data_IF_465352381043
#
_entry.id   IF_465352381043
#
_cell.length_a   1.000
_cell.length_b   1.000
_cell.length_c   1.000
_cell.angle_alpha   90.00
_cell.angle_beta   90.00
_cell.angle_gamma   90.00
#
_symmetry.space_group_name_H-M   'P 1'
#
loop_
_entity.id
_entity.type
_entity.pdbx_description
1 polymer ?
#
# COMPACT_ATOMS: atom_id res chain seq x y z
N UNK A 1 -50.47 -18.12 31.50
CA UNK A 1 -49.25 -16.82 31.91
C UNK A 1 -47.52 -16.49 31.93
N UNK A 2 -47.36 -16.11 30.32
CA UNK A 2 -46.14 -16.12 30.13
C UNK A 2 -44.89 -15.84 30.95
N UNK A 3 -43.63 -16.42 31.66
CA UNK A 3 -42.75 -15.95 32.11
C UNK A 3 -41.85 -15.31 31.12
N UNK A 4 -41.37 -13.77 31.30
CA UNK A 4 -40.51 -13.40 30.68
C UNK A 4 -38.83 -13.74 31.40
N UNK A 5 -37.93 -14.13 30.73
CA UNK A 5 -36.61 -14.30 30.94
C UNK A 5 -35.81 -13.31 30.44
N UNK A 6 -35.55 -11.74 31.19
CA UNK A 6 -34.48 -11.03 31.03
C UNK A 6 -33.44 -11.74 30.96
N UNK A 7 -32.41 -11.26 30.14
CA UNK A 7 -31.25 -11.96 29.90
C UNK A 7 -30.23 -10.75 30.02
N UNK A 8 -29.86 -10.67 31.03
CA UNK A 8 -28.43 -9.36 31.64
C UNK A 8 -27.65 -9.48 30.65
N UNK A 9 -27.01 -8.56 29.69
CA UNK A 9 -26.47 -8.12 28.62
C UNK A 9 -25.11 -7.32 29.58
N UNK A 10 -23.92 -8.15 30.11
CA UNK A 10 -22.93 -7.79 30.54
C UNK A 10 -21.85 -6.84 29.49
N UNK A 11 -22.33 -5.60 29.44
CA UNK A 11 -21.27 -4.75 28.90
C UNK A 11 -19.92 -4.74 29.17
N UNK A 12 -19.20 -5.28 28.77
CA UNK A 12 -17.68 -5.04 29.43
C UNK A 12 -17.07 -3.66 28.50
N UNK A 13 -16.91 -3.02 29.66
CA UNK A 13 -16.15 -1.65 29.19
C UNK A 13 -14.70 -2.28 29.27
N UNK A 14 -13.95 -2.60 27.99
CA UNK A 14 -12.33 -2.86 28.55
C UNK A 14 -11.77 -1.35 28.25
N UNK A 15 -11.45 -1.00 29.60
CA UNK A 15 -10.43 0.11 29.63
C UNK A 15 -9.10 -0.35 29.66
N UNK A 16 -8.51 0.42 28.41
CA UNK A 16 -7.26 0.25 27.95
C UNK A 16 -6.48 1.07 29.44
N UNK A 17 -5.74 -0.09 29.59
CA UNK A 17 -4.38 0.89 30.36
C UNK A 17 -3.71 1.46 30.01
N UNK A 18 -3.30 2.37 30.17
CA UNK A 18 -2.23 3.66 29.69
C UNK A 18 -0.71 3.07 31.08
N UNK A 19 -0.08 2.05 30.34
CA UNK A 19 1.66 2.00 30.73
C UNK A 19 2.43 2.70 29.91
N UNK A 20 2.59 3.78 30.82
CA UNK A 20 3.97 4.80 30.66
C UNK A 20 5.09 4.24 31.46
N UNK A 21 6.03 3.55 31.14
CA UNK A 21 7.17 3.72 31.24
C UNK A 21 8.67 4.38 30.35
N UNK A 22 9.22 5.06 30.47
CA UNK A 22 10.46 5.46 29.55
C UNK A 22 11.02 5.13 28.58
N UNK A 23 10.94 6.36 28.09
CA UNK A 23 12.08 7.06 26.96
C UNK A 23 11.18 8.52 26.26
N UNK A 24 11.60 9.74 26.33
CA UNK A 24 11.89 11.00 25.75
C UNK A 24 12.92 10.38 24.76
N UNK A 25 11.43 11.07 23.65
CA UNK A 25 11.26 11.28 22.39
C UNK A 25 11.19 9.92 21.44
N UNK A 26 10.56 9.06 21.84
CA UNK A 26 9.42 8.46 21.28
C UNK A 26 8.47 8.94 20.92
N UNK A 27 7.94 9.41 19.38
CA UNK A 27 6.70 10.12 18.88
C UNK A 27 5.40 9.32 19.54
N UNK A 28 5.03 9.67 20.01
CA UNK A 28 3.71 8.68 20.95
C UNK A 28 2.56 8.34 19.65
N UNK A 29 3.64 8.20 18.45
CA UNK A 29 2.37 8.00 17.20
C UNK A 29 3.18 6.67 16.41
N UNK A 30 4.71 6.47 17.01
CA UNK A 30 5.75 5.58 16.81
C UNK A 30 5.32 4.19 16.35
N UNK A 31 4.11 3.36 17.81
CA UNK A 31 3.61 2.54 17.63
C UNK A 31 2.40 2.15 16.48
N UNK A 32 1.83 3.24 15.79
CA UNK A 32 1.21 3.33 14.60
C UNK A 32 2.01 3.55 13.35
N UNK A 33 3.17 3.70 13.45
CA UNK A 33 4.14 3.90 12.36
C UNK A 33 5.72 3.74 11.92
N UNK A 34 5.09 2.50 11.05
CA UNK A 34 6.79 1.88 10.47
C UNK A 34 6.80 3.60 9.87
N UNK A 35 8.31 3.72 10.26
CA UNK A 35 9.20 4.88 9.50
C UNK A 35 8.60 4.78 8.08
N UNK A 36 8.51 5.79 7.28
CA UNK A 36 8.69 5.85 5.87
C UNK A 36 10.42 5.73 5.07
N UNK A 37 10.40 5.08 4.44
CA UNK A 37 9.78 3.83 3.64
C UNK A 37 8.93 2.79 4.48
N UNK A 38 7.48 2.85 4.16
CA UNK A 38 7.03 1.46 4.96
C UNK A 38 7.33 0.32 3.92
N UNK A 39 7.90 -0.69 4.60
CA UNK A 39 8.26 -2.11 3.68
C UNK A 39 7.66 -3.49 4.75
N UNK A 40 6.98 -4.23 3.25
CA UNK A 40 6.18 -5.34 4.01
C UNK A 40 6.73 -7.06 3.03
N UNK A 41 7.28 -7.53 3.32
CA UNK A 41 7.32 -8.94 2.66
C UNK A 41 5.60 -9.18 1.62
N UNK A 42 5.75 -8.95 0.38
CA UNK A 42 4.88 -9.54 -0.38
C UNK A 42 5.14 -11.41 -1.10
N UNK A 43 3.97 -11.71 -2.04
CA UNK A 43 4.09 -12.69 -2.62
C UNK A 43 2.88 -12.60 -3.67
N UNK A 44 3.02 -12.88 -4.76
CA UNK A 44 1.83 -12.54 -5.81
C UNK A 44 2.21 -13.73 -7.20
N UNK A 45 2.83 -14.71 -6.79
CA UNK A 45 2.80 -15.63 -7.41
C UNK A 45 2.01 -16.51 -7.90
N UNK A 46 0.77 -16.63 -7.84
CA UNK A 46 -0.39 -16.91 -8.30
C UNK A 46 -1.41 -15.99 -8.11
N UNK A 47 -2.52 -16.27 -9.03
CA UNK A 47 -3.96 -15.45 -9.14
C UNK A 47 -4.68 -15.38 -8.16
N UNK A 48 -5.14 -13.66 -7.97
CA UNK A 48 -6.15 -13.81 -6.79
C UNK A 48 -4.98 -13.90 -5.10
N UNK A 49 -3.85 -13.86 -5.19
CA UNK A 49 -2.64 -13.57 -4.10
C UNK A 49 -2.86 -11.97 -3.66
N UNK A 50 -3.24 -11.87 -2.40
CA UNK A 50 -4.17 -10.90 -1.87
C UNK A 50 -3.50 -9.86 -0.82
N UNK A 51 -2.89 -8.87 -1.13
CA UNK A 51 -2.53 -7.93 0.38
C UNK A 51 -3.16 -6.56 0.41
N UNK A 52 -3.17 -7.09 2.16
CA UNK A 52 -3.71 -5.22 2.51
C UNK A 52 -2.79 -4.80 3.29
N UNK A 53 -2.64 -3.65 3.17
CA UNK A 53 -1.55 -2.62 3.62
C UNK A 53 -2.59 -1.40 4.28
N UNK A 54 -2.27 -0.85 5.70
CA UNK A 54 -2.58 0.58 6.38
C UNK A 54 -1.51 1.03 6.63
N UNK A 55 -1.55 2.30 6.78
CA UNK A 55 -0.20 3.21 6.56
C UNK A 55 -1.15 4.37 6.87
N UNK A 56 -0.03 5.22 7.97
CA UNK A 56 -0.52 6.48 7.88
C UNK A 56 -0.06 7.71 7.31
N UNK A 57 -0.72 9.21 6.91
CA UNK A 57 0.16 10.17 6.37
C UNK A 57 -0.04 11.04 7.40
N UNK A 58 1.14 11.53 8.15
CA UNK A 58 1.00 12.58 9.23
C UNK A 58 1.74 14.04 8.93
N UNK A 59 1.31 14.88 9.47
CA UNK A 59 1.90 16.66 9.47
C UNK A 59 2.92 16.57 9.48
N UNK A 60 4.08 16.17 10.11
CA UNK A 60 5.68 16.18 10.76
C UNK A 60 6.04 15.31 9.31
N UNK A 61 5.57 14.75 8.57
CA UNK A 61 6.43 13.30 7.37
C UNK A 61 6.02 13.77 6.36
N UNK A 62 4.80 14.55 6.17
CA UNK A 62 4.54 15.26 4.58
C UNK A 62 4.28 16.51 4.46
N UNK A 63 3.64 17.10 3.26
CA UNK A 63 2.83 18.01 3.67
C UNK A 63 1.90 17.36 2.80
N UNK A 64 0.24 17.94 3.11
CA UNK A 64 -0.93 17.42 2.40
C UNK A 64 -1.40 18.42 1.97
N UNK A 65 -1.08 19.37 0.59
CA UNK A 65 -0.83 20.42 0.18
C UNK A 65 -1.09 20.08 -1.27
N UNK A 66 -1.11 18.75 -1.86
CA UNK A 66 -1.02 18.18 -3.23
C UNK A 66 -0.28 18.52 -3.94
N UNK A 67 0.95 19.00 -3.11
CA UNK A 67 2.29 19.21 -3.97
C UNK A 67 3.43 17.74 -4.04
N UNK A 68 2.87 17.21 -3.49
CA UNK A 68 3.28 15.58 -2.97
C UNK A 68 2.79 14.65 -3.74
N UNK A 69 3.49 13.38 -4.16
CA UNK A 69 2.84 12.01 -3.98
C UNK A 69 3.20 11.03 -3.93
N UNK A 70 2.46 10.06 -3.39
CA UNK A 70 2.61 8.48 -2.60
C UNK A 70 2.82 7.78 -3.72
N UNK A 71 3.71 7.02 -3.88
CA UNK A 71 3.94 5.50 -4.73
C UNK A 71 3.33 4.67 -3.53
N UNK A 72 2.77 3.80 -4.55
CA UNK A 72 2.79 2.35 -3.87
C UNK A 72 3.48 1.27 -4.96
N UNK A 73 4.91 0.60 -5.07
CA UNK A 73 5.73 -0.13 -5.37
C UNK A 73 5.88 -1.34 -5.05
N UNK A 74 6.46 -2.43 -5.89
CA UNK A 74 7.54 -3.30 -5.43
C UNK A 74 8.48 -2.84 -5.52
N UNK A 75 9.62 -3.57 -4.72
CA UNK A 75 10.76 -3.69 -4.61
C UNK A 75 11.33 -5.04 -4.48
N UNK A 76 12.76 -5.01 -5.14
CA UNK A 76 13.28 -6.13 -5.02
C UNK A 76 14.82 -6.01 -4.57
N UNK A 77 15.02 -7.30 -3.80
CA UNK A 77 16.46 -7.09 -3.29
C UNK A 77 17.47 -7.86 -4.77
N UNK A 78 18.00 -6.76 -5.46
CA UNK A 78 18.69 -7.40 -6.28
C UNK A 78 19.18 -8.46 -7.29
N UNK A 79 18.14 -9.60 -7.00
CA UNK A 79 18.31 -10.65 -7.41
C UNK A 79 17.64 -11.14 -8.72
N UNK A 80 16.82 -10.15 -9.62
CA UNK A 80 16.60 -10.41 -10.94
C UNK A 80 17.73 -9.87 -11.75
N UNK A 81 19.07 -11.29 -11.62
CA UNK A 81 20.15 -11.67 -11.71
C UNK A 81 19.93 -10.89 -13.91
N UNK A 82 20.59 -10.13 -14.30
CA UNK A 82 21.05 -9.71 -15.54
C UNK A 82 20.23 -10.39 -16.62
N UNK A 83 18.95 -10.55 -16.76
CA UNK A 83 18.07 -10.78 -17.60
C UNK A 83 16.92 -9.81 -17.86
N UNK A 84 16.91 -8.85 -18.65
CA UNK A 84 15.78 -8.02 -18.77
C UNK A 84 14.50 -8.43 -19.36
N UNK A 85 14.94 -9.52 -20.18
CA UNK A 85 13.02 -10.06 -20.21
C UNK A 85 12.45 -10.49 -19.22
N UNK A 86 13.25 -11.71 -18.26
CA UNK A 86 12.67 -11.88 -17.17
C UNK A 86 12.11 -10.67 -15.96
N UNK A 87 12.72 -9.85 -15.85
CA UNK A 87 12.05 -8.41 -15.63
C UNK A 87 11.23 -7.83 -15.93
N UNK A 88 11.01 -7.51 -17.45
CA UNK A 88 10.22 -7.18 -18.33
C UNK A 88 8.33 -7.94 -18.00
N UNK A 89 8.73 -9.42 -17.47
CA UNK A 89 7.44 -10.81 -17.27
C UNK A 89 7.00 -10.39 -15.87
N UNK A 90 7.68 -9.47 -15.45
CA UNK A 90 7.50 -10.10 -13.66
C UNK A 90 6.73 -8.64 -13.74
N UNK A 91 6.56 -7.47 -14.75
CA UNK A 91 5.46 -6.53 -14.84
C UNK A 91 4.49 -6.72 -15.83
N UNK A 92 4.18 -7.95 -16.62
CA UNK A 92 3.03 -8.19 -16.94
C UNK A 92 2.13 -9.03 -16.35
N UNK A 93 1.93 -8.54 -15.11
CA UNK A 93 0.64 -8.89 -14.28
C UNK A 93 0.10 -7.84 -14.22
N UNK A 94 -1.45 -8.42 -14.67
CA UNK A 94 -2.71 -7.74 -14.45
C UNK A 94 -2.77 -7.24 -13.01
N UNK A 95 -3.48 -6.63 -12.29
CA UNK A 95 -3.86 -6.27 -10.47
C UNK A 95 -4.71 -5.59 -10.83
N UNK A 96 -5.46 -6.23 -9.75
CA UNK A 96 -6.58 -5.20 -9.15
C UNK A 96 -6.20 -4.45 -7.64
N UNK A 97 -6.20 -3.04 -8.00
CA UNK A 97 -5.73 -2.52 -7.00
C UNK A 97 -7.03 -1.78 -6.34
N UNK A 98 -7.05 -1.24 -4.92
CA UNK A 98 -7.98 -0.31 -3.92
C UNK A 98 -7.25 0.44 -3.22
N UNK A 99 -7.33 1.64 -3.07
CA UNK A 99 -7.02 2.69 -2.44
C UNK A 99 -8.01 3.48 -1.52
N UNK A 100 -7.95 3.68 -0.43
CA UNK A 100 -9.28 3.95 0.52
C UNK A 100 -8.45 5.34 1.84
N UNK A 101 -9.09 6.13 1.54
CA UNK A 101 -9.07 6.78 2.94
C UNK A 101 -9.85 6.31 4.59
N UNK A 102 -9.38 5.71 5.46
CA UNK A 102 -10.08 5.11 6.64
C UNK A 102 -9.92 5.97 7.53
N UNK A 103 -11.57 6.25 8.38
CA UNK A 103 -12.22 6.97 9.38
C UNK A 103 -12.98 5.87 10.29
N UNK A 104 -11.98 5.58 10.99
CA UNK A 104 -13.15 4.40 12.34
C UNK A 104 -13.25 3.12 11.30
N UNK A 105 -14.75 3.39 11.16
CA UNK A 105 -14.91 1.89 10.43
C UNK A 105 -15.70 2.13 9.04
N UNK A 106 -15.33 3.89 8.55
CA UNK A 106 -16.17 4.29 7.27
C UNK A 106 -14.46 4.36 5.99
N UNK A 107 -14.85 3.83 4.65
CA UNK A 107 -13.32 3.94 4.28
C UNK A 107 -13.90 4.69 3.12
N UNK A 108 -13.60 6.14 2.40
CA UNK A 108 -13.70 6.72 1.51
C UNK A 108 -12.55 6.10 0.33
N UNK A 109 -13.25 6.06 -0.82
CA UNK A 109 -12.33 5.95 -2.33
C UNK A 109 -11.77 7.01 -2.85
N UNK A 110 -10.21 7.17 -2.78
CA UNK A 110 -9.55 7.62 -2.51
C UNK A 110 -8.88 7.64 -4.39
N UNK A 111 -9.09 8.62 -5.36
CA UNK A 111 -8.35 8.88 -6.51
C UNK A 111 -6.81 8.47 -6.79
N UNK A 112 -6.73 7.61 -7.38
CA UNK A 112 -5.36 7.07 -7.88
C UNK A 112 -4.82 7.27 -9.02
N UNK A 113 -3.93 6.94 -9.76
CA UNK A 113 -3.13 7.09 -11.43
C UNK A 113 -2.23 5.69 -10.97
N UNK A 114 -2.85 4.99 -12.05
CA UNK A 114 -1.68 3.70 -12.57
C UNK A 114 -1.82 3.75 -14.61
N UNK A 115 -1.12 2.92 -14.61
CA UNK A 115 -1.39 2.39 -15.56
C UNK A 115 -2.21 1.39 -15.99
N UNK A 116 -3.16 1.31 -17.24
CA UNK A 116 -4.43 0.65 -17.13
C UNK A 116 -3.86 -0.74 -17.99
N UNK A 117 -2.89 -0.38 -18.62
CA UNK A 117 -2.32 -1.56 -20.21
C UNK A 117 -0.89 -1.85 -19.74
N UNK A 118 -0.35 -2.96 -20.09
CA UNK A 118 1.00 -3.12 -20.36
C UNK A 118 1.42 -2.80 -21.91
N UNK A 119 1.54 -1.50 -22.16
CA UNK A 119 2.41 -1.42 -23.34
C UNK A 119 2.91 -0.02 -22.76
N UNK A 120 4.43 0.39 -23.39
CA UNK A 120 5.14 1.93 -23.21
C UNK A 120 4.62 2.89 -23.55
N UNK A 121 4.03 2.65 -24.22
CA UNK A 121 3.41 4.17 -24.74
C UNK A 121 2.12 4.91 -24.02
N UNK A 122 1.36 3.91 -23.83
CA UNK A 122 0.42 4.30 -22.86
C UNK A 122 0.04 4.98 -21.55
N UNK A 123 -1.19 6.34 -21.70
CA UNK A 123 -0.85 6.92 -20.24
C UNK A 123 -1.47 6.60 -19.19
N UNK A 124 -1.28 7.01 -17.96
CA UNK A 124 -1.73 7.01 -16.72
C UNK A 124 -3.36 7.36 -16.72
N UNK A 125 -3.99 6.45 -16.28
CA UNK A 125 -5.45 6.76 -16.38
C UNK A 125 -5.63 6.78 -14.56
N UNK A 126 -6.56 7.84 -14.44
CA UNK A 126 -6.98 7.86 -13.16
C UNK A 126 -7.98 7.24 -12.67
N UNK A 127 -7.90 6.31 -11.13
CA UNK A 127 -9.52 5.01 -10.60
C UNK A 127 -9.57 5.95 -9.37
N UNK A 128 -11.25 5.95 -9.46
CA UNK A 128 -11.63 6.37 -8.32
C UNK A 128 -11.74 5.13 -6.99
N UNK A 129 -10.62 4.98 -6.34
CA UNK A 129 -10.65 4.14 -4.97
C UNK A 129 -10.43 2.48 -5.88
N UNK A 130 -10.86 2.10 -6.97
CA UNK A 130 -10.69 0.50 -7.50
C UNK A 130 -10.08 0.53 -9.10
N UNK A 131 -9.56 -0.11 -9.18
CA UNK A 131 -8.74 -0.46 -10.83
C UNK A 131 -8.05 -1.57 -10.98
N UNK A 132 -8.32 -1.90 -12.57
CA UNK A 132 -7.60 -2.93 -12.71
C UNK A 132 -6.60 -2.18 -13.32
N UNK A 133 -4.95 -2.40 -13.36
CA UNK A 133 -3.69 -1.54 -13.16
C UNK A 133 -2.75 -2.75 -13.32
N UNK A 134 -1.73 -2.17 -14.00
CA UNK A 134 -0.29 -3.16 -14.65
C UNK A 134 0.76 -2.00 -13.14
N UNK A 135 1.80 -2.54 -12.67
CA UNK A 135 3.08 -2.67 -12.54
C UNK A 135 3.64 -1.41 -13.72
N UNK A 136 4.68 -0.80 -13.36
CA UNK A 136 5.29 0.30 -14.30
C UNK A 136 6.47 0.63 -13.85
N UNK A 137 7.59 0.90 -14.54
CA UNK A 137 8.94 1.14 -14.45
C UNK A 137 9.10 2.44 -13.92
N UNK A 138 8.35 3.53 -14.34
CA UNK A 138 8.70 4.79 -13.83
C UNK A 138 8.68 5.34 -12.68
N UNK A 139 9.20 4.37 -11.34
CA UNK A 139 9.15 4.63 -9.90
C UNK A 139 10.47 4.07 -9.24
N UNK A 140 10.82 5.46 -8.94
CA UNK A 140 12.03 5.40 -8.00
C UNK A 140 13.63 4.83 -7.95
N UNK A 141 14.25 6.07 -8.86
CA UNK A 141 15.57 5.88 -8.74
C UNK A 141 16.17 6.39 -7.01
N UNK A 142 16.11 4.88 -6.51
CA UNK A 142 16.40 4.84 -4.80
C UNK A 142 17.43 3.93 -4.68
N UNK A 143 18.81 4.70 -4.79
CA UNK A 143 20.05 3.42 -4.35
C UNK A 143 19.83 2.11 -4.54
N UNK A 144 20.27 1.48 -6.09
CA UNK A 144 20.45 0.02 -6.20
C UNK A 144 19.71 -0.66 -6.45
N UNK A 145 18.27 -0.63 -6.21
CA UNK A 145 17.24 -1.74 -6.36
C UNK A 145 16.96 -1.19 -8.07
N UNK A 146 15.57 -2.22 -8.40
CA UNK A 146 14.49 -1.90 -9.28
C UNK A 146 13.31 -1.68 -8.40
N UNK A 147 12.66 -0.68 -9.20
CA UNK A 147 10.99 -0.50 -8.39
C UNK A 147 10.71 -0.32 -9.40
N UNK A 148 9.41 -0.94 -9.43
CA UNK A 148 8.05 -0.82 -10.33
C UNK A 148 6.64 -0.12 -9.59
N UNK A 149 6.04 1.07 -9.62
CA UNK A 149 4.83 1.64 -8.89
C UNK A 149 3.93 0.76 -9.82
N UNK A 150 2.63 0.23 -8.61
CA UNK A 150 1.47 -0.19 -9.80
C UNK A 150 0.73 1.19 -9.04
N UNK A 151 0.61 1.94 -8.09
CA UNK A 151 -0.56 2.75 -8.39
C UNK A 151 0.38 4.39 -7.41
N UNK A 152 -0.23 5.79 -7.57
CA UNK A 152 0.32 6.74 -6.99
C UNK A 152 -0.79 7.81 -6.97
N UNK A 153 -1.06 8.37 -5.63
CA UNK A 153 -2.20 9.65 -5.46
C UNK A 153 -1.81 10.69 -4.65
N UNK A 154 -2.25 11.75 -4.46
CA UNK A 154 -2.04 12.63 -3.73
C UNK A 154 -3.11 12.64 -2.58
N UNK A 155 -2.27 12.53 -1.40
CA UNK A 155 -3.40 12.34 -0.12
C UNK A 155 -3.89 13.74 -0.04
N UNK A 156 -5.43 13.51 0.27
CA UNK A 156 -6.13 15.13 0.42
C UNK A 156 -5.98 15.22 2.26
N UNK A 157 -6.05 14.31 2.63
CA UNK A 157 -5.61 14.74 4.42
C UNK A 157 -4.85 13.98 5.06
N UNK A 158 -4.20 14.05 6.33
CA UNK A 158 -3.61 13.29 7.31
C UNK A 158 -4.84 12.24 7.97
N UNK A 159 -4.07 11.14 7.81
CA UNK A 159 -4.91 9.72 8.31
C UNK A 159 -4.34 8.77 8.10
N UNK A 160 -5.21 7.04 8.25
CA UNK A 160 -4.82 6.31 7.68
C UNK A 160 -5.59 5.75 6.22
N UNK A 161 -4.57 5.64 5.73
CA UNK A 161 -5.09 4.80 4.14
C UNK A 161 -4.77 3.05 4.23
N UNK A 162 -5.65 2.60 3.47
CA UNK A 162 -5.78 1.00 3.28
C UNK A 162 -5.62 0.84 1.46
N UNK A 163 -4.22 0.69 1.17
CA UNK A 163 -4.33 -0.18 0.06
C UNK A 163 -4.16 -1.43 -0.13
N UNK A 164 -4.98 -2.27 -0.86
CA UNK A 164 -5.47 -3.36 -1.23
C UNK A 164 -4.84 -3.64 -2.96
N UNK A 165 -4.02 -5.28 -2.83
CA UNK A 165 -3.53 -5.91 -4.33
C UNK A 165 -4.08 -7.23 -4.21
N UNK A 166 -4.46 -7.07 -5.53
CA UNK A 166 -4.67 -8.61 -5.47
C UNK A 166 -4.21 -8.73 -6.95
N UNK A 167 -3.59 -9.87 -7.32
CA UNK A 167 -3.03 -10.59 -8.61
C UNK A 167 -4.12 -10.97 -9.84
N UNK A 168 -4.08 -10.93 -10.62
CA UNK A 168 -4.93 -11.34 -11.65
C UNK A 168 -4.46 -12.84 -12.38
N UNK A 169 -3.48 -12.73 -12.81
CA UNK A 169 -2.03 -13.81 -13.17
C UNK A 169 -1.56 -14.81 -12.14
N UNK A 170 -0.80 -15.77 -12.66
CA UNK A 170 -0.42 -16.45 -11.95
C UNK A 170 1.33 -15.84 -12.77
N UNK A 171 2.27 -15.67 -11.86
CA UNK A 171 3.60 -15.22 -12.46
C UNK A 171 4.74 -15.93 -11.48
N UNK A 172 4.44 -17.33 -12.11
CA UNK A 172 5.66 -18.49 -11.20
C UNK A 172 6.90 -17.64 -11.50
N UNK A 173 7.47 -17.11 -12.67
CA UNK A 173 8.67 -16.60 -12.36
C UNK A 173 9.39 -15.39 -11.95
N UNK A 174 8.29 -15.00 -10.80
CA UNK A 174 8.02 -14.33 -9.69
C UNK A 174 8.56 -15.43 -8.29
N UNK A 175 7.96 -16.56 -8.46
CA UNK A 175 7.87 -17.01 -6.81
C UNK A 175 9.30 -17.30 -6.12
N UNK A 176 10.00 -17.00 -6.33
CA UNK A 176 11.66 -17.27 -6.08
C UNK A 176 12.06 -16.02 -5.23
N UNK A 177 11.39 -15.09 -5.84
CA UNK A 177 12.02 -13.50 -5.82
C UNK A 177 11.40 -12.52 -4.10
N UNK A 178 11.95 -12.49 -3.31
CA UNK A 178 11.82 -11.71 -2.01
C UNK A 178 11.48 -10.49 -2.45
N UNK A 179 9.90 -9.94 -3.04
CA UNK A 179 9.19 -8.89 -2.40
C UNK A 179 9.35 -8.54 -1.44
N UNK A 180 9.39 -6.98 -1.59
CA UNK A 180 8.43 -5.86 -0.79
C UNK A 180 7.39 -4.96 -0.97
N UNK A 181 6.51 -5.04 -0.84
CA UNK A 181 5.63 -3.85 -1.17
C UNK A 181 6.02 -2.41 -0.30
N UNK A 182 6.40 -1.54 -0.97
CA UNK A 182 6.92 -0.39 -0.55
C UNK A 182 5.90 1.25 -0.67
N UNK A 183 6.04 1.36 0.54
CA UNK A 183 4.78 2.85 0.10
C UNK A 183 5.64 4.00 0.71
N UNK A 184 6.20 4.79 -0.38
CA UNK A 184 6.93 6.14 -0.49
C UNK A 184 7.29 7.22 -0.95
N UNK A 185 7.24 8.19 -0.81
CA UNK A 185 7.11 9.59 -1.43
C UNK A 185 7.63 9.01 -3.37
N UNK A 186 7.00 9.67 -4.16
CA UNK A 186 7.19 9.50 -5.68
C UNK A 186 7.83 10.89 -5.78
N UNK A 187 8.64 10.82 -6.76
CA UNK A 187 9.76 11.91 -7.65
C UNK A 187 9.67 11.58 -9.06
N UNK A 188 8.60 12.34 -9.68
CA UNK A 188 8.80 11.84 -11.17
C UNK A 188 10.07 12.66 -11.95
N UNK A 189 11.06 11.60 -12.38
CA UNK A 189 12.73 12.53 -12.56
C UNK A 189 11.71 14.04 -13.69
N UNK A 190 12.23 14.85 -13.95
CA UNK A 190 12.06 16.00 -14.93
C UNK A 190 12.43 15.84 -15.89
#
# INVERSE_FOLDING_TARGET
MKFLKTKKLLTVFSAMALFSCGNNDSDPYSFLNPKLPYEQPFKFDKAGDKTTVDFWILPKLQKVDGSESYGVSFSFGHTLDNDPNEQIKALEIPMHAELYLVKGQTTTPVVFRAKSQFLDTVPFDNYAGKGSVYPDDHGLDITGGTEYTVLWFRPSEYGQYRVVLESKKDNPSIGSVDFKLRIDNIHFGK
#
